data_IF_065971926019
#
_entry.id   IF_065971926019
#
_cell.length_a   1.000
_cell.length_b   1.000
_cell.length_c   1.000
_cell.angle_alpha   90.00
_cell.angle_beta   90.00
_cell.angle_gamma   90.00
#
_symmetry.space_group_name_H-M   'P 1'
#
loop_
_entity.id
_entity.type
_entity.pdbx_description
1 polymer ?
#
# COMPACT_ATOMS: atom_id res chain seq x y z
N UNK A 1 4.36 7.43 35.48
CA UNK A 1 3.32 6.63 35.99
C UNK A 1 2.13 6.38 34.81
N UNK A 2 1.95 5.13 34.92
CA UNK A 2 0.53 4.82 33.77
C UNK A 2 -0.51 5.43 34.13
N UNK A 3 -1.17 6.09 33.33
CA UNK A 3 -2.44 6.71 33.35
C UNK A 3 -3.35 5.68 32.93
N UNK A 4 -4.00 4.94 34.44
CA UNK A 4 -4.52 3.86 34.99
C UNK A 4 -6.36 4.62 34.76
N UNK A 5 -7.37 4.47 33.76
CA UNK A 5 -8.51 5.13 33.69
C UNK A 5 -9.66 3.86 33.89
N UNK A 6 -10.05 3.84 34.62
CA UNK A 6 -11.57 3.15 34.57
C UNK A 6 -12.77 3.53 34.93
N UNK A 7 -13.61 2.19 34.07
CA UNK A 7 -14.93 2.88 33.95
C UNK A 7 -15.73 1.55 34.81
N UNK A 8 -16.93 1.84 35.60
CA UNK A 8 -17.79 0.22 35.82
C UNK A 8 -19.00 0.99 35.07
N UNK A 9 -19.68 -0.44 35.29
CA UNK A 9 -20.87 -0.54 34.28
C UNK A 9 -21.45 -1.87 33.64
N UNK A 10 -22.04 -2.25 33.01
CA UNK A 10 -22.66 -3.48 32.65
C UNK A 10 -22.37 -3.62 31.10
N UNK A 11 -22.14 -4.91 30.40
CA UNK A 11 -21.70 -5.48 29.43
C UNK A 11 -22.71 -6.63 29.26
N UNK A 12 -23.75 -6.67 27.87
CA UNK A 12 -24.34 -7.92 28.03
C UNK A 12 -24.70 -8.11 29.80
N UNK A 13 -25.34 -7.09 30.21
CA UNK A 13 -25.97 -7.51 31.84
C UNK A 13 -25.50 -8.38 32.62
N UNK A 14 -23.87 -8.23 32.02
CA UNK A 14 -22.89 -8.73 33.25
C UNK A 14 -22.02 -7.43 34.08
N UNK A 15 -21.77 -7.57 35.15
CA UNK A 15 -21.22 -6.48 35.55
C UNK A 15 -19.74 -6.34 34.92
N UNK A 16 -19.08 -5.11 34.63
CA UNK A 16 -18.21 -4.99 33.89
C UNK A 16 -17.12 -3.71 34.36
N UNK A 17 -16.02 -3.94 33.87
CA UNK A 17 -14.83 -2.91 34.04
C UNK A 17 -14.38 -2.57 33.25
N UNK A 18 -14.39 -0.94 32.60
CA UNK A 18 -13.69 -1.07 31.33
C UNK A 18 -12.38 -0.05 31.81
N UNK A 19 -11.51 -0.38 31.38
CA UNK A 19 -9.88 0.20 32.17
C UNK A 19 -8.98 0.37 30.17
N UNK A 20 -8.74 1.74 30.77
CA UNK A 20 -7.14 1.89 29.29
C UNK A 20 -5.90 1.99 30.32
N UNK A 21 -5.34 1.02 30.23
CA UNK A 21 -4.33 1.03 30.90
C UNK A 21 -2.83 1.17 29.73
N UNK A 22 -2.16 2.31 29.99
CA UNK A 22 -1.19 2.69 29.18
C UNK A 22 -1.74 2.88 27.87
N UNK A 23 -1.32 1.73 26.85
CA UNK A 23 -2.21 1.90 25.74
C UNK A 23 -2.68 0.62 25.41
N UNK A 24 -3.53 0.08 26.36
CA UNK A 24 -4.32 -1.29 26.29
C UNK A 24 -5.63 -0.98 26.52
N UNK A 25 -6.80 -1.22 25.83
CA UNK A 25 -8.05 -1.31 26.40
C UNK A 25 -8.18 -2.54 26.97
N UNK A 26 -9.13 -2.67 28.01
CA UNK A 26 -9.44 -4.20 28.90
C UNK A 26 -11.45 -3.99 29.10
N UNK A 27 -11.65 -4.72 28.80
CA UNK A 27 -13.25 -4.97 29.55
C UNK A 27 -13.02 -6.31 30.27
N UNK A 28 -13.43 -6.55 31.70
CA UNK A 28 -12.92 -7.46 32.98
C UNK A 28 -14.98 -7.67 32.93
N UNK A 29 -15.11 -9.19 32.81
CA UNK A 29 -16.54 -9.33 33.18
C UNK A 29 -16.27 -9.97 34.59
N UNK A 30 -17.45 -9.16 35.64
CA UNK A 30 -17.70 -10.08 37.00
C UNK A 30 -15.76 -10.08 37.99
N UNK A 31 -15.55 -8.70 38.16
CA UNK A 31 -14.25 -8.78 38.45
C UNK A 31 -13.31 -9.89 38.17
N UNK A 32 -13.71 -10.62 37.38
CA UNK A 32 -12.66 -11.89 37.27
C UNK A 32 -12.08 -12.30 35.85
N UNK A 33 -12.66 -12.39 34.95
CA UNK A 33 -12.74 -12.50 33.26
C UNK A 33 -12.33 -11.66 32.06
N UNK A 34 -10.98 -11.44 32.21
CA UNK A 34 -10.38 -10.90 31.17
C UNK A 34 -11.38 -11.20 30.04
N UNK A 35 -12.69 -10.75 29.46
CA UNK A 35 -13.47 -10.73 28.21
C UNK A 35 -12.70 -10.39 26.83
N UNK A 36 -12.37 -8.63 26.65
CA UNK A 36 -11.59 -7.87 25.68
C UNK A 36 -10.23 -7.55 26.27
N UNK A 37 -9.39 -7.72 25.67
CA UNK A 37 -7.62 -6.56 25.92
C UNK A 37 -7.50 -6.87 24.49
N UNK A 38 -7.35 -5.45 24.49
CA UNK A 38 -6.62 -5.03 22.79
C UNK A 38 -5.63 -3.59 22.69
N UNK A 39 -4.86 -3.65 22.00
CA UNK A 39 -3.87 -2.42 21.52
C UNK A 39 -5.26 -0.96 21.54
N UNK A 40 -5.00 0.11 22.22
CA UNK A 40 -6.02 1.45 21.74
C UNK A 40 -6.24 1.67 20.31
N UNK A 41 -4.90 1.68 19.41
CA UNK A 41 -4.86 2.06 17.61
C UNK A 41 -5.86 0.77 17.72
N UNK A 42 -6.63 -0.40 17.91
CA UNK A 42 -7.51 -1.01 17.05
C UNK A 42 -9.02 -0.50 17.52
N UNK A 43 -9.05 0.68 18.49
CA UNK A 43 -10.44 1.46 18.77
C UNK A 43 -10.58 2.10 17.88
N UNK A 44 -11.83 1.88 17.12
CA UNK A 44 -12.18 2.75 15.56
C UNK A 44 -12.85 4.07 16.74
N UNK A 45 -13.89 3.82 17.05
CA UNK A 45 -14.59 5.16 17.63
C UNK A 45 -15.37 4.52 19.05
N UNK A 46 -15.45 5.19 20.38
CA UNK A 46 -15.80 5.55 21.01
C UNK A 46 -17.11 6.72 21.23
N UNK A 47 -18.22 6.64 21.79
CA UNK A 47 -19.42 7.28 21.75
C UNK A 47 -20.22 7.00 22.93
N UNK A 48 -20.45 8.13 24.22
CA UNK A 48 -21.53 8.09 24.91
C UNK A 48 -22.40 8.98 24.75
N UNK A 49 -23.82 8.12 24.86
CA UNK A 49 -25.12 8.91 25.04
C UNK A 49 -26.20 8.41 26.08
N UNK A 50 -26.04 9.25 26.90
CA UNK A 50 -26.70 8.90 28.55
C UNK A 50 -27.76 7.79 28.39
N UNK A 51 -27.71 6.34 28.95
CA UNK A 51 -26.82 5.77 29.80
C UNK A 51 -25.71 5.02 29.04
N UNK A 52 -25.81 5.23 27.37
CA UNK A 52 -24.83 4.29 26.95
C UNK A 52 -23.73 4.77 26.38
N UNK A 53 -22.85 3.96 26.45
CA UNK A 53 -21.49 4.04 25.86
C UNK A 53 -21.93 2.98 24.87
N UNK A 54 -21.13 3.24 23.37
CA UNK A 54 -20.79 2.46 22.30
C UNK A 54 -19.19 2.04 21.67
N UNK A 55 -19.00 1.06 21.62
CA UNK A 55 -17.35 0.77 21.00
C UNK A 55 -17.40 -0.04 20.34
N UNK A 56 -16.43 0.53 19.61
CA UNK A 56 -16.40 0.51 17.89
C UNK A 56 -14.87 0.14 17.72
N UNK A 57 -14.69 -1.25 17.36
CA UNK A 57 -12.64 -1.84 17.46
C UNK A 57 -12.89 -2.93 16.59
N UNK A 58 -11.66 -2.80 15.70
CA UNK A 58 -11.20 -3.91 15.60
C UNK A 58 -10.75 -4.97 16.45
N UNK A 59 -10.96 -6.30 16.78
CA UNK A 59 -10.70 -7.43 17.25
C UNK A 59 -10.19 -8.51 16.49
N UNK A 60 -9.43 -9.53 17.30
CA UNK A 60 -9.66 -10.64 16.91
C UNK A 60 -10.81 -11.49 16.65
N UNK A 61 -11.35 -12.48 15.37
CA UNK A 61 -12.30 -13.18 14.75
C UNK A 61 -12.11 -14.56 16.19
N UNK A 62 -13.28 -14.76 16.77
CA UNK A 62 -14.01 -15.28 18.01
C UNK A 62 -13.97 -17.21 16.83
N UNK A 63 -13.53 -17.75 17.59
CA UNK A 63 -14.06 -18.92 17.15
C UNK A 63 -15.12 -19.95 17.74
N UNK A 64 -15.13 -19.42 18.65
CA UNK A 64 -16.59 -19.71 20.03
C UNK A 64 -17.51 -18.35 20.45
N UNK A 65 -18.82 -18.15 21.04
CA UNK A 65 -19.34 -17.25 21.56
C UNK A 65 -18.64 -17.05 22.70
N UNK A 66 -17.91 -18.09 23.77
CA UNK A 66 -17.52 -17.80 25.08
C UNK A 66 -15.78 -17.39 25.03
N UNK A 67 -15.36 -17.31 23.98
CA UNK A 67 -13.73 -17.22 23.59
C UNK A 67 -13.59 -15.55 24.00
N UNK A 68 -12.67 -15.35 25.01
CA UNK A 68 -12.52 -13.91 24.86
C UNK A 68 -11.82 -13.62 23.76
N UNK A 69 -11.72 -12.08 23.60
CA UNK A 69 -11.12 -11.61 22.66
C UNK A 69 -9.70 -10.75 22.81
N UNK A 70 -8.72 -11.63 22.95
CA UNK A 70 -7.30 -10.95 23.32
C UNK A 70 -6.02 -10.87 22.62
N UNK A 71 -5.66 -9.77 21.95
CA UNK A 71 -4.45 -9.34 21.62
C UNK A 71 -3.18 -8.58 22.36
N UNK A 72 -2.96 -8.40 22.73
CA UNK A 72 -1.31 -7.99 23.88
C UNK A 72 -0.84 -6.92 22.56
N UNK A 73 -0.56 -5.71 22.99
CA UNK A 73 0.12 -4.82 22.29
C UNK A 73 1.87 -5.62 21.69
N UNK A 74 1.98 -6.23 22.28
CA UNK A 74 3.31 -6.85 21.51
C UNK A 74 2.84 -7.64 20.29
N UNK A 75 1.98 -8.62 21.02
CA UNK A 75 1.67 -9.28 19.35
C UNK A 75 1.09 -9.00 18.22
N UNK A 76 0.54 -7.29 18.75
CA UNK A 76 0.32 -6.20 17.60
C UNK A 76 1.46 -6.01 16.83
N UNK A 77 2.54 -5.48 17.88
CA UNK A 77 3.65 -4.98 16.95
C UNK A 77 4.58 -5.54 16.50
N UNK A 78 4.40 -7.20 16.77
CA UNK A 78 4.75 -8.26 16.17
C UNK A 78 4.26 -8.83 14.64
N UNK A 79 3.24 -7.76 14.05
CA UNK A 79 2.66 -8.05 12.87
C UNK A 79 3.06 -8.99 11.80
N UNK A 80 4.21 -8.92 11.58
CA UNK A 80 4.70 -9.89 10.90
C UNK A 80 5.06 -11.64 10.81
N UNK A 81 4.97 -11.53 12.22
CA UNK A 81 5.31 -13.18 12.85
C UNK A 81 3.95 -13.63 13.17
N UNK A 82 2.68 -13.16 13.35
CA UNK A 82 1.56 -13.53 13.89
C UNK A 82 -0.03 -13.45 13.28
N UNK A 83 0.07 -14.82 12.81
CA UNK A 83 -1.18 -15.10 11.89
C UNK A 83 -2.35 -14.78 12.93
N UNK A 84 -2.39 -14.11 14.05
CA UNK A 84 -3.71 -13.68 14.27
C UNK A 84 -4.40 -12.52 14.11
N UNK A 85 -3.07 -11.50 13.79
CA UNK A 85 -3.74 -10.18 13.37
C UNK A 85 -4.52 -10.24 11.60
N UNK A 86 -3.90 -11.14 10.74
CA UNK A 86 -4.86 -11.16 9.69
C UNK A 86 -6.42 -11.45 10.02
N UNK A 87 -6.38 -12.19 11.02
CA UNK A 87 -8.30 -12.23 11.75
C UNK A 87 -8.90 -11.62 12.25
N UNK A 88 -8.39 -10.34 12.15
CA UNK A 88 -9.48 -8.85 12.54
C UNK A 88 -10.48 -8.94 12.00
N UNK A 89 -11.48 -8.59 12.78
CA UNK A 89 -13.12 -8.17 12.55
C UNK A 89 -13.57 -6.94 13.09
N UNK A 90 -14.50 -6.53 12.60
CA UNK A 90 -15.08 -5.63 13.21
C UNK A 90 -15.82 -5.85 14.42
N UNK A 91 -16.21 -5.29 15.50
CA UNK A 91 -16.14 -6.01 16.69
C UNK A 91 -16.93 -4.78 17.68
N UNK A 92 -18.34 -5.00 17.96
CA UNK A 92 -19.16 -3.40 18.54
C UNK A 92 -20.03 -3.69 19.66
N UNK A 93 -19.52 -3.22 20.85
CA UNK A 93 -20.51 -3.79 21.84
C UNK A 93 -21.24 -2.53 22.66
N UNK A 94 -21.96 -2.24 23.64
CA UNK A 94 -22.53 -1.55 24.43
C UNK A 94 -22.50 -1.54 25.63
N UNK A 95 -21.72 -0.77 26.77
CA UNK A 95 -21.71 -0.68 28.13
C UNK A 95 -22.86 0.08 28.24
N UNK A 96 -22.84 -0.08 29.76
CA UNK A 96 -24.40 0.76 30.53
C UNK A 96 -23.49 1.39 31.49
N UNK A 97 -23.64 2.68 31.53
CA UNK A 97 -22.70 3.74 32.48
C UNK A 97 -23.36 4.95 33.17
N UNK A 98 -23.18 5.21 34.11
CA UNK A 98 -24.23 6.59 34.64
C UNK A 98 -23.20 7.83 33.97
N UNK A 99 -21.87 7.92 33.94
CA UNK A 99 -21.33 8.83 33.57
C UNK A 99 -20.09 8.14 32.12
N UNK A 100 -20.17 8.30 30.98
CA UNK A 100 -18.96 7.80 30.23
C UNK A 100 -18.19 8.86 29.58
N UNK A 101 -18.86 10.09 29.77
CA UNK A 101 -17.81 10.98 28.47
C UNK A 101 -16.72 11.38 28.90
N UNK A 102 -15.90 11.43 29.82
CA UNK A 102 -14.72 11.75 29.90
C UNK A 102 -14.12 10.71 29.83
N UNK A 103 -14.32 9.59 30.04
CA UNK A 103 -13.86 8.00 29.89
C UNK A 103 -13.54 8.03 28.09
N UNK A 104 -14.88 8.14 27.57
CA UNK A 104 -14.77 8.13 26.08
C UNK A 104 -13.69 9.19 25.52
N UNK A 105 -13.67 10.68 25.90
CA UNK A 105 -12.89 11.29 25.26
C UNK A 105 -11.81 10.82 25.52
N UNK A 106 -10.84 10.26 26.94
CA UNK A 106 -9.62 9.90 27.08
C UNK A 106 -9.10 8.69 26.09
N UNK A 107 -10.37 7.49 25.85
CA UNK A 107 -9.85 6.86 24.99
C UNK A 107 -9.50 7.13 24.06
N UNK A 108 -10.71 8.11 23.58
CA UNK A 108 -10.45 8.52 21.72
C UNK A 108 -9.30 9.12 21.71
N UNK A 109 -8.96 10.44 22.39
CA UNK A 109 -7.76 10.82 22.35
C UNK A 109 -6.53 10.04 22.22
N UNK A 110 -6.19 8.91 23.20
CA UNK A 110 -5.33 8.05 22.87
C UNK A 110 -5.63 7.17 21.51
N UNK A 111 -6.40 7.00 21.39
CA UNK A 111 -6.80 5.86 19.99
C UNK A 111 -6.08 6.75 18.65
N UNK A 112 -6.57 8.60 18.60
CA UNK A 112 -6.18 8.85 17.52
C UNK A 112 -4.92 10.13 18.03
N UNK A 113 -3.94 9.78 18.47
CA UNK A 113 -3.06 10.61 19.09
C UNK A 113 -2.36 11.22 17.81
N UNK A 114 -2.24 10.83 16.85
CA UNK A 114 -1.33 10.86 15.54
C UNK A 114 -2.05 11.06 14.24
N UNK A 115 -3.33 10.95 14.57
CA UNK A 115 -4.11 11.14 13.36
C UNK A 115 -5.61 11.82 14.09
N UNK A 116 -6.10 12.74 12.45
CA UNK A 116 -7.32 13.45 13.19
C UNK A 116 -8.74 12.05 12.69
N UNK A 117 -9.73 12.16 13.70
CA UNK A 117 -11.05 11.36 13.71
C UNK A 117 -12.21 12.05 12.71
N UNK A 118 -12.56 10.65 12.26
CA UNK A 118 -13.91 11.66 11.46
C UNK A 118 -13.65 11.91 10.44
N UNK A 119 -12.58 11.57 9.75
CA UNK A 119 -12.18 12.07 8.36
C UNK A 119 -13.28 12.21 7.43
N UNK A 120 -13.22 12.53 5.84
CA UNK A 120 -13.97 12.53 4.74
C UNK A 120 -13.14 11.43 4.07
N UNK A 121 -13.77 10.38 3.40
CA UNK A 121 -12.71 9.60 2.65
C UNK A 121 -13.64 9.40 1.39
N UNK A 122 -13.13 9.36 0.45
CA UNK A 122 -14.04 8.29 -0.93
C UNK A 122 -13.16 7.16 -1.10
N UNK A 123 -14.50 5.94 -0.95
CA UNK A 123 -14.02 4.75 -1.70
C UNK A 123 -13.98 4.73 -3.38
N UNK A 124 -12.81 4.37 -4.07
CA UNK A 124 -12.71 3.53 -5.59
C UNK A 124 -13.31 2.18 -5.38
N UNK A 125 -14.20 1.82 -5.62
CA UNK A 125 -14.07 -0.02 -6.05
C UNK A 125 -14.17 -0.57 -7.40
N UNK A 126 -13.31 -1.07 -7.70
CA UNK A 126 -13.11 -2.45 -8.82
C UNK A 126 -14.44 -3.82 -8.75
N UNK A 127 -15.50 -3.49 -8.59
CA UNK A 127 -16.28 -4.65 -7.94
C UNK A 127 -15.79 -6.13 -9.15
N UNK A 128 -15.21 -6.05 -10.28
CA UNK A 128 -14.80 -6.85 -10.98
C UNK A 128 -13.31 -7.55 -10.10
N UNK A 129 -12.71 -6.96 -9.66
CA UNK A 129 -11.18 -7.69 -8.82
C UNK A 129 -11.65 -8.88 -8.10
N UNK A 130 -10.62 -9.75 -8.17
CA UNK A 130 -10.54 -10.72 -7.53
C UNK A 130 -11.75 -11.77 -8.06
N UNK A 131 -11.82 -12.33 -8.82
CA UNK A 131 -13.39 -12.68 -9.42
C UNK A 131 -14.55 -12.14 -8.71
N UNK A 132 -14.93 -11.06 -8.38
CA UNK A 132 -15.92 -9.85 -7.90
C UNK A 132 -16.12 -10.03 -6.66
N UNK A 133 -15.00 -10.92 -5.82
CA UNK A 133 -14.57 -10.34 -4.23
C UNK A 133 -14.57 -9.52 -3.67
N UNK A 134 -14.23 -8.59 -4.71
CA UNK A 134 -14.23 -7.07 -4.18
C UNK A 134 -15.55 -6.60 -3.46
N UNK A 135 -16.53 -6.83 -4.10
CA UNK A 135 -17.75 -6.46 -3.88
C UNK A 135 -18.22 -6.73 -2.36
N UNK A 136 -18.16 -7.85 -2.35
CA UNK A 136 -18.11 -8.57 -0.70
C UNK A 136 -16.89 -7.95 0.11
N UNK A 137 -15.36 -7.22 -0.15
CA UNK A 137 -14.49 -6.75 0.26
C UNK A 137 -15.09 -5.21 1.04
N UNK A 138 -15.78 -4.89 0.08
CA UNK A 138 -16.51 -2.95 -0.23
C UNK A 138 -17.87 -3.34 1.05
N UNK A 139 -18.44 -4.03 1.08
CA UNK A 139 -19.92 -3.63 1.32
C UNK A 139 -20.24 -4.54 2.75
N UNK A 140 -18.79 -6.31 3.16
CA UNK A 140 -19.18 -6.74 4.42
C UNK A 140 -18.04 -6.14 5.70
N UNK A 141 -17.07 -6.03 4.85
CA UNK A 141 -15.53 -5.21 5.37
C UNK A 141 -15.42 -3.50 5.83
N UNK A 142 -15.60 -3.52 4.34
CA UNK A 142 -14.92 -1.78 4.29
C UNK A 142 -15.71 -0.95 4.67
N UNK A 143 -17.02 -0.65 4.21
CA UNK A 143 -18.03 0.10 4.69
C UNK A 143 -18.31 0.22 5.88
N UNK A 144 -18.74 -1.06 6.58
CA UNK A 144 -18.89 -0.94 7.75
C UNK A 144 -18.28 -0.77 8.88
N UNK A 145 -16.87 -1.09 8.42
CA UNK A 145 -15.49 -0.03 8.99
C UNK A 145 -15.29 1.15 9.63
N UNK A 146 -15.24 1.77 8.12
CA UNK A 146 -15.60 3.09 8.13
C UNK A 146 -16.64 3.96 8.55
N UNK A 147 -17.83 3.49 8.41
CA UNK A 147 -19.02 3.91 8.80
C UNK A 147 -18.86 4.16 10.67
N UNK A 148 -18.45 2.88 11.48
CA UNK A 148 -17.73 2.48 12.83
C UNK A 148 -17.00 3.08 13.27
N UNK A 149 -15.63 3.64 12.58
CA UNK A 149 -15.33 4.63 12.45
C UNK A 149 -15.40 6.52 12.65
N UNK A 150 -17.04 6.30 12.16
CA UNK A 150 -18.01 7.55 12.02
C UNK A 150 -17.09 8.41 11.08
N UNK A 151 -16.08 7.94 9.80
CA UNK A 151 -16.06 9.05 8.31
C UNK A 151 -17.00 8.97 7.87
N UNK A 152 -17.06 10.12 6.90
CA UNK A 152 -17.98 10.52 6.10
C UNK A 152 -17.44 9.97 4.66
N UNK A 153 -18.39 8.62 4.23
CA UNK A 153 -17.73 7.77 3.38
C UNK A 153 -18.79 8.26 2.24
N UNK A 154 -18.16 8.82 1.15
CA UNK A 154 -18.36 8.47 -0.20
C UNK A 154 -18.03 7.20 -0.57
N UNK A 155 -18.36 6.78 -1.97
CA UNK A 155 -18.56 5.36 -2.57
C UNK A 155 -18.74 5.51 -4.44
N UNK A 156 -17.78 5.26 -5.00
CA UNK A 156 -17.94 5.10 -6.36
C UNK A 156 -17.40 3.47 -7.08
N UNK A 157 -18.37 2.97 -7.73
CA UNK A 157 -17.31 1.78 -8.22
C UNK A 157 -17.50 1.62 -10.13
N UNK A 158 -16.45 1.65 -10.55
CA UNK A 158 -16.23 1.67 -11.69
C UNK A 158 -16.90 0.15 -12.39
N UNK A 159 -17.34 0.28 -13.45
CA UNK A 159 -17.86 0.00 -14.66
C UNK A 159 -17.07 -0.97 -15.60
N UNK A 160 -15.92 -0.07 -15.69
CA UNK A 160 -15.18 -0.49 -17.40
C UNK A 160 -13.49 0.05 -16.78
N UNK A 161 -12.91 -0.64 -17.36
CA UNK A 161 -11.46 -0.28 -17.32
C UNK A 161 -11.28 1.40 -17.64
N UNK A 162 -10.42 2.40 -17.18
CA UNK A 162 -10.26 3.09 -17.15
C UNK A 162 -11.36 4.39 -16.41
N UNK A 163 -12.81 3.69 -16.01
CA UNK A 163 -13.37 4.77 -15.33
C UNK A 163 -12.73 5.09 -13.67
N UNK A 164 -11.66 4.44 -13.49
CA UNK A 164 -10.68 5.17 -11.72
C UNK A 164 -10.34 6.46 -12.59
N UNK A 165 -9.34 6.59 -13.68
CA UNK A 165 -8.67 7.32 -14.15
C UNK A 165 -9.41 8.18 -14.59
N UNK A 166 -11.15 8.30 -15.76
CA UNK A 166 -11.42 9.34 -15.52
C UNK A 166 -12.26 10.19 -14.70
N UNK A 167 -12.70 9.25 -13.88
CA UNK A 167 -13.33 10.06 -12.30
C UNK A 167 -11.96 10.70 -11.62
N UNK A 168 -10.79 10.25 -11.66
CA UNK A 168 -9.98 11.40 -10.74
C UNK A 168 -9.48 12.05 -11.86
N UNK A 169 -9.43 12.36 -12.61
CA UNK A 169 -9.35 13.85 -13.48
C UNK A 169 -10.54 14.76 -13.60
N UNK A 170 -11.48 14.74 -12.88
CA UNK A 170 -12.44 16.11 -12.85
C UNK A 170 -12.19 15.40 -11.15
N UNK A 171 -12.17 15.14 -10.39
CA UNK A 171 -12.84 14.81 -9.07
C UNK A 171 -12.35 15.80 -8.11
N UNK A 172 -13.13 16.58 -7.78
CA UNK A 172 -13.27 17.55 -6.45
C UNK A 172 -12.71 16.94 -5.35
N UNK A 173 -11.34 16.74 -5.46
CA UNK A 173 -9.97 16.81 -4.34
C UNK A 173 -9.97 17.54 -2.78
N UNK A 174 -10.73 18.73 -2.68
CA UNK A 174 -10.47 19.14 -2.14
C UNK A 174 -12.21 18.72 -0.85
N UNK A 175 -12.65 18.20 -1.23
CA UNK A 175 -13.65 17.33 -0.97
C UNK A 175 -13.14 15.89 0.59
N UNK A 176 -12.21 15.39 0.24
CA UNK A 176 -11.59 14.27 0.73
C UNK A 176 -10.50 14.23 1.71
N UNK A 177 -10.24 13.59 2.67
CA UNK A 177 -8.78 14.00 3.37
C UNK A 177 -7.72 12.75 2.98
N UNK A 178 -9.03 11.69 2.29
CA UNK A 178 -7.96 10.13 1.99
C UNK A 178 -8.64 9.36 0.65
N UNK A 179 -8.16 9.02 -0.07
CA UNK A 179 -8.81 8.06 -0.83
C UNK A 179 -8.58 6.87 -0.66
N UNK A 180 -9.39 5.48 -0.23
CA UNK A 180 -9.23 4.19 -0.48
C UNK A 180 -9.61 3.60 -1.84
N UNK A 181 -8.72 2.34 -1.98
CA UNK A 181 -8.67 1.80 -3.46
C UNK A 181 -9.26 0.40 -3.52
N UNK A 182 -10.59 -0.02 -3.25
CA UNK A 182 -10.89 -1.74 -2.69
C UNK A 182 -10.84 -2.01 -4.42
N UNK A 183 -9.82 -2.77 -4.57
CA UNK A 183 -9.61 -3.73 -6.04
C UNK A 183 -7.71 -4.19 -5.82
N UNK A 184 -7.33 -4.11 -7.18
CA UNK A 184 -6.08 -4.50 -7.61
C UNK A 184 -5.36 -3.54 -7.54
N UNK A 185 -3.93 -3.20 -8.16
CA UNK A 185 -2.76 -2.74 -8.05
C UNK A 185 -3.45 -1.63 -9.20
N UNK A 186 -3.85 -2.54 -10.04
CA UNK A 186 -4.66 -2.20 -11.66
C UNK A 186 -5.50 -0.72 -11.12
N UNK A 187 -6.35 -0.51 -10.17
CA UNK A 187 -7.24 0.36 -9.88
C UNK A 187 -6.43 1.74 -9.18
N UNK A 188 -5.64 1.97 -8.53
CA UNK A 188 -4.89 2.54 -8.16
C UNK A 188 -3.88 3.07 -8.82
N UNK A 189 -3.46 2.08 -10.36
CA UNK A 189 -2.56 3.13 -11.10
C UNK A 189 -3.51 3.94 -12.00
N UNK A 190 -4.61 3.21 -12.46
CA UNK A 190 -5.71 4.39 -12.99
C UNK A 190 -6.09 5.59 -12.20
N UNK A 191 -5.83 5.53 -11.17
CA UNK A 191 -6.45 6.56 -10.20
C UNK A 191 -5.61 7.91 -10.18
N UNK A 192 -4.05 6.91 -9.98
CA UNK A 192 -2.93 8.06 -9.94
C UNK A 192 -2.36 8.47 -10.95
N UNK A 193 -2.99 8.05 -12.45
CA UNK A 193 -2.44 8.90 -13.57
C UNK A 193 -3.93 9.65 -13.68
N UNK A 194 -4.70 9.52 -13.29
CA UNK A 194 -6.30 10.26 -13.73
C UNK A 194 -5.66 11.69 -12.77
N UNK A 195 -5.39 11.22 -11.72
CA UNK A 195 -4.65 12.51 -10.38
C UNK A 195 -3.94 13.53 -10.92
N UNK A 196 -2.76 12.92 -12.01
CA UNK A 196 -1.26 13.31 -12.35
C UNK A 196 -1.38 13.80 -13.81
N UNK A 197 -2.77 13.95 -14.36
CA UNK A 197 -3.33 14.34 -15.57
C UNK A 197 -3.66 15.91 -15.29
N UNK A 198 -4.09 16.31 -14.16
CA UNK A 198 -5.01 17.67 -13.75
C UNK A 198 -3.72 18.52 -13.56
N UNK A 199 -4.20 19.62 -13.93
CA UNK A 199 -3.33 21.00 -13.72
C UNK A 199 -3.20 21.55 -12.45
N UNK A 200 -3.63 20.57 -11.38
CA UNK A 200 -3.73 20.75 -9.79
C UNK A 200 -3.17 19.40 -8.92
N UNK A 201 -2.39 18.69 -10.11
CA UNK A 201 -1.97 17.66 -10.07
C UNK A 201 -0.92 17.45 -8.40
N UNK A 202 0.03 18.59 -8.19
CA UNK A 202 0.57 18.26 -7.41
C UNK A 202 -0.35 18.24 -6.08
N UNK A 203 -1.04 19.13 -5.61
CA UNK A 203 -2.51 18.82 -4.65
C UNK A 203 -2.93 17.60 -4.76
N UNK A 204 -3.55 17.38 -6.33
CA UNK A 204 -4.14 15.68 -6.42
C UNK A 204 -3.60 15.06 -5.75
N UNK A 205 -2.55 14.71 -6.12
CA UNK A 205 -1.46 13.39 -5.28
C UNK A 205 -0.92 13.46 -4.00
N UNK A 206 -1.05 14.91 -3.48
CA UNK A 206 -0.90 15.27 -2.24
C UNK A 206 -1.65 14.56 -1.27
N UNK A 207 -3.21 13.99 -1.63
CA UNK A 207 -4.19 13.34 -0.66
C UNK A 207 -3.62 11.78 -0.44
N UNK A 208 -3.32 11.01 0.74
CA UNK A 208 -3.04 10.00 0.97
C UNK A 208 -4.25 8.82 0.34
N UNK A 209 -3.37 8.03 -0.30
CA UNK A 209 -3.52 7.07 -1.13
C UNK A 209 -3.77 5.70 -0.64
N UNK A 210 -4.41 4.87 -0.36
CA UNK A 210 -4.43 3.86 0.30
C UNK A 210 -5.14 2.40 -0.40
N UNK A 211 -4.16 1.32 -0.68
CA UNK A 211 -4.87 0.00 -1.33
C UNK A 211 -5.52 -0.32 -0.36
N UNK A 212 -6.91 -1.52 -0.71
CA UNK A 212 -7.55 -2.04 -0.01
C UNK A 212 -7.69 -3.44 -0.86
N UNK A 213 -6.81 -4.64 0.00
CA UNK A 213 -6.59 -5.50 -1.01
C UNK A 213 -7.98 -6.54 -1.40
N UNK A 214 -8.56 -6.47 -2.41
CA UNK A 214 -9.16 -7.61 -2.83
C UNK A 214 -9.16 -8.12 -4.18
N UNK A 215 -7.80 -7.34 -4.90
CA UNK A 215 -7.63 -8.46 -6.07
C UNK A 215 -6.82 -9.28 -5.68
N UNK A 216 -6.11 -10.23 -7.15
CA UNK A 216 -5.26 -11.26 -6.78
C UNK A 216 -3.63 -10.60 -6.17
N UNK A 217 -3.14 -9.78 -7.09
CA UNK A 217 -1.89 -9.41 -6.75
C UNK A 217 -1.61 -8.57 -5.63
N UNK A 218 -1.89 -7.50 -5.93
CA UNK A 218 -1.99 -6.49 -4.75
C UNK A 218 -0.40 -6.15 -3.88
N UNK A 219 0.21 -5.99 -5.33
CA UNK A 219 2.10 -6.21 -5.02
C UNK A 219 2.45 -5.03 -3.90
N UNK A 220 1.50 -3.35 -3.84
CA UNK A 220 1.86 -2.49 -3.20
C UNK A 220 1.28 -2.87 -1.89
N UNK A 221 0.59 -2.88 -1.39
CA UNK A 221 0.07 -3.70 -0.07
C UNK A 221 0.59 -4.53 0.63
N UNK A 222 0.91 -5.54 -0.06
CA UNK A 222 1.99 -6.33 0.29
C UNK A 222 3.33 -6.30 0.82
N UNK A 223 3.77 -5.13 -0.59
CA UNK A 223 4.96 -4.32 -0.18
C UNK A 223 5.06 -3.74 0.98
N UNK A 224 4.27 -3.09 1.49
CA UNK A 224 3.76 -1.86 2.99
C UNK A 224 3.47 -2.89 4.33
N UNK A 225 3.28 -4.11 3.92
CA UNK A 225 2.91 -4.71 5.33
C UNK A 225 3.00 -6.26 5.60
N UNK A 226 4.15 -6.91 4.29
CA UNK A 226 4.19 -7.98 4.09
C UNK A 226 3.32 -8.50 4.05
N UNK A 227 3.60 -9.86 3.29
CA UNK A 227 3.14 -10.94 2.64
C UNK A 227 1.98 -11.65 3.84
N UNK A 228 2.27 -11.67 4.79
CA UNK A 228 1.03 -12.32 5.78
C UNK A 228 -0.22 -11.40 5.97
N UNK A 229 0.01 -10.18 6.47
CA UNK A 229 -1.08 -9.64 6.52
C UNK A 229 -1.62 -8.69 5.20
N UNK A 230 -0.48 -8.80 4.08
CA UNK A 230 -0.74 -7.86 3.17
C UNK A 230 -2.08 -8.13 2.07
N UNK A 231 -3.27 -8.93 2.70
CA UNK A 231 -4.38 -9.20 2.47
C UNK A 231 -5.67 -8.90 3.14
N UNK A 232 -5.49 -8.54 4.29
CA UNK A 232 -6.42 -8.24 5.61
C UNK A 232 -6.66 -6.89 5.11
N UNK A 233 -7.82 -7.04 4.48
CA UNK A 233 -8.82 -5.64 4.24
C UNK A 233 -9.72 -5.12 5.82
N UNK A 234 -9.54 -5.55 6.64
CA UNK A 234 -9.43 -4.60 7.91
C UNK A 234 -8.35 -4.27 8.26
N UNK A 235 -7.01 -4.61 8.02
CA UNK A 235 -6.02 -4.04 8.47
C UNK A 235 -5.48 -2.69 7.27
N UNK A 236 -5.84 -2.50 6.60
CA UNK A 236 -6.23 -1.97 5.15
C UNK A 236 -6.93 -0.60 5.54
N UNK A 237 -8.34 -1.07 6.23
CA UNK A 237 -8.61 0.33 6.62
C UNK A 237 -8.47 0.83 7.64
N UNK A 238 -8.04 -0.13 8.60
CA UNK A 238 -7.44 0.67 10.02
C UNK A 238 -6.17 1.08 9.65
N UNK A 239 -5.32 0.97 8.15
CA UNK A 239 -4.15 2.03 7.90
C UNK A 239 -4.47 3.06 7.19
N UNK A 240 -5.55 2.91 6.40
CA UNK A 240 -6.36 4.31 5.92
C UNK A 240 -7.20 5.30 6.99
N UNK A 241 -7.90 4.76 8.31
CA UNK A 241 -8.25 4.93 9.49
C UNK A 241 -6.82 5.93 10.33
N UNK A 242 -6.17 4.92 10.41
CA UNK A 242 -5.12 5.96 11.64
C UNK A 242 -3.55 5.97 10.70
N UNK A 243 -3.06 5.61 9.80
CA UNK A 243 -1.84 5.28 9.29
C UNK A 243 -1.41 6.67 8.72
N UNK A 244 0.16 6.82 9.25
CA UNK A 244 0.46 7.81 9.05
C UNK A 244 0.94 8.40 7.29
N UNK A 245 0.76 9.12 6.47
CA UNK A 245 1.12 9.01 4.99
C UNK A 245 2.57 9.32 5.02
N UNK A 246 2.77 8.90 4.03
CA UNK A 246 4.56 8.65 3.64
C UNK A 246 4.67 8.87 1.98
N UNK A 247 5.81 10.03 2.28
CA UNK A 247 5.85 10.31 0.30
C UNK A 247 6.25 9.04 -0.34
N UNK A 248 5.61 8.51 -1.54
CA UNK A 248 5.74 7.78 -2.60
C UNK A 248 6.61 7.84 -3.72
N UNK A 249 7.51 7.64 -4.33
CA UNK A 249 7.77 8.47 -5.91
C UNK A 249 7.32 7.47 -6.62
N UNK A 250 7.09 8.28 -7.60
CA UNK A 250 6.36 7.34 -9.11
C UNK A 250 7.74 7.93 -10.46
N UNK A 251 7.24 6.37 -11.18
CA UNK A 251 8.53 7.05 -12.09
C UNK A 251 7.63 6.88 -13.10
N UNK A 252 7.98 8.19 -14.31
CA UNK A 252 7.61 8.45 -15.22
C UNK A 252 8.04 7.99 -16.19
N UNK A 253 6.88 7.48 -17.15
CA UNK A 253 7.28 6.84 -18.49
C UNK A 253 6.88 6.79 -19.93
N UNK A 254 7.54 7.00 -20.64
CA UNK A 254 6.86 7.77 -21.54
C UNK A 254 7.82 7.08 -23.03
N UNK A 255 6.20 7.00 -23.82
CA UNK A 255 6.54 6.21 -25.19
C UNK A 255 6.06 6.63 -26.42
N UNK A 256 6.62 6.53 -27.53
CA UNK A 256 6.23 7.30 -28.42
C UNK A 256 5.42 7.18 -29.11
N UNK A 257 4.03 7.80 -29.30
CA UNK A 257 2.83 7.72 -29.99
C UNK A 257 2.65 6.28 -31.03
N UNK A 258 3.64 5.83 -31.68
CA UNK A 258 3.40 5.14 -32.34
C UNK A 258 3.49 3.62 -31.90
N UNK A 259 4.37 3.60 -30.80
CA UNK A 259 4.43 2.16 -29.82
C UNK A 259 3.76 1.55 -29.98
N UNK A 260 2.00 2.62 -29.94
CA UNK A 260 0.53 1.86 -29.10
C UNK A 260 0.10 0.68 -30.10
N UNK A 261 0.84 1.04 -31.52
CA UNK A 261 -0.47 0.94 -32.88
C UNK A 261 -1.58 1.40 -32.81
N UNK A 262 -1.87 0.67 -33.66
CA UNK A 262 -3.59 1.29 -33.78
C UNK A 262 -4.65 0.71 -32.65
N UNK A 263 -4.19 -0.41 -32.20
CA UNK A 263 -5.10 -0.77 -31.07
C UNK A 263 -5.73 -0.11 -30.05
N UNK A 264 -5.56 0.96 -29.57
CA UNK A 264 -5.74 1.96 -28.76
C UNK A 264 -5.79 1.56 -27.28
N UNK A 265 -4.59 0.51 -26.60
CA UNK A 265 -5.03 0.06 -25.93
C UNK A 265 -5.10 0.14 -24.18
N UNK A 266 -4.27 1.51 -24.36
CA UNK A 266 -4.32 2.69 -22.92
C UNK A 266 -4.72 4.39 -22.81
N UNK A 267 -6.82 3.76 -22.64
CA UNK A 267 -7.22 5.13 -22.20
C UNK A 267 -6.69 6.06 -21.83
N UNK A 268 -5.60 5.96 -20.81
CA UNK A 268 -5.40 6.95 -19.58
C UNK A 268 -3.88 7.73 -19.89
N UNK A 269 -3.60 7.43 -20.92
CA UNK A 269 -2.21 7.94 -21.10
C UNK A 269 -2.39 9.35 -21.42
N UNK A 270 -1.40 10.63 -21.34
CA UNK A 270 -1.78 11.79 -20.93
C UNK A 270 -0.66 11.83 -22.51
N UNK A 271 -1.43 12.51 -23.67
CA UNK A 271 -0.94 12.88 -25.16
C UNK A 271 0.05 14.00 -25.04
N UNK A 272 1.57 14.02 -25.51
CA UNK A 272 2.12 15.56 -24.86
C UNK A 272 3.13 15.51 -27.02
N UNK A 273 3.53 16.23 -26.22
CA UNK A 273 4.28 16.68 -27.73
C UNK A 273 5.70 16.95 -26.99
N UNK A 274 6.75 16.72 -27.91
CA UNK A 274 8.30 17.17 -27.66
C UNK A 274 8.32 18.66 -28.48
N UNK A 275 9.55 19.07 -27.89
CA UNK A 275 10.09 20.18 -28.51
C UNK A 275 9.89 20.07 -30.13
N UNK A 276 10.78 19.29 -30.41
CA UNK A 276 10.68 18.80 -31.92
C UNK A 276 9.42 18.56 -32.73
N UNK A 277 8.38 18.49 -32.28
CA UNK A 277 6.79 18.25 -31.99
C UNK A 277 6.46 17.03 -32.68
N UNK A 278 7.27 16.27 -32.18
CA UNK A 278 7.07 14.36 -31.47
C UNK A 278 5.79 14.31 -31.54
N UNK A 279 5.01 13.12 -31.43
CA UNK A 279 4.07 13.09 -30.40
C UNK A 279 4.56 12.37 -29.36
N UNK A 280 4.78 12.20 -27.97
CA UNK A 280 4.32 10.67 -27.60
C UNK A 280 3.34 10.53 -26.19
N UNK A 281 3.11 9.83 -25.43
CA UNK A 281 2.21 9.41 -24.69
C UNK A 281 3.28 9.21 -22.99
N UNK A 282 2.54 9.49 -22.21
CA UNK A 282 2.73 9.62 -20.41
C UNK A 282 2.04 8.94 -20.11
N UNK A 283 2.68 8.50 -18.97
CA UNK A 283 2.24 7.80 -18.00
C UNK A 283 3.07 7.22 -16.26
N UNK A 284 2.59 7.69 -15.68
CA UNK A 284 3.48 7.22 -14.15
C UNK A 284 3.26 5.32 -13.65
N UNK A 285 3.89 4.70 -13.04
CA UNK A 285 4.27 3.81 -12.71
C UNK A 285 4.49 4.05 -10.71
N UNK A 286 3.86 3.67 -9.96
CA UNK A 286 4.13 3.29 -8.33
C UNK A 286 4.81 2.38 -8.38
N UNK A 287 4.66 1.25 -9.04
CA UNK A 287 5.71 -0.23 -8.55
C UNK A 287 6.72 -0.80 -9.80
N UNK A 288 6.72 -1.29 -10.44
CA UNK A 288 6.95 -1.82 -11.56
C UNK A 288 7.39 -1.46 -13.13
N UNK A 289 8.24 -1.71 -14.03
CA UNK A 289 8.21 -1.93 -14.96
C UNK A 289 8.91 -3.13 -15.83
N UNK A 290 8.28 -3.51 -16.74
CA UNK A 290 8.71 -5.13 -17.16
C UNK A 290 8.65 -4.65 -18.83
N UNK A 291 10.01 -5.49 -19.38
CA UNK A 291 10.01 -5.94 -21.07
C UNK A 291 10.20 -7.11 -21.16
N UNK A 292 10.37 -8.11 -22.26
CA UNK A 292 10.26 -9.23 -22.45
C UNK A 292 9.67 -10.29 -21.47
N UNK A 293 9.88 -11.08 -21.47
CA UNK A 293 9.48 -12.29 -20.99
C UNK A 293 8.26 -12.28 -19.46
N UNK A 294 8.70 -11.19 -18.75
CA UNK A 294 7.42 -10.83 -17.68
C UNK A 294 6.43 -10.06 -17.89
N UNK A 295 6.66 -9.15 -18.61
CA UNK A 295 5.59 -8.63 -19.99
C UNK A 295 4.50 -9.91 -20.60
N UNK A 296 5.33 -10.41 -21.49
CA UNK A 296 4.87 -11.17 -22.23
C UNK A 296 3.70 -12.37 -21.55
N UNK A 297 4.41 -12.49 -20.14
CA UNK A 297 3.50 -13.80 -19.04
C UNK A 297 2.43 -12.99 -18.52
N UNK A 298 2.86 -11.66 -18.07
CA UNK A 298 1.79 -10.32 -17.66
C UNK A 298 0.46 -9.95 -18.52
N UNK A 299 0.88 -9.96 -19.87
CA UNK A 299 -0.34 -9.50 -20.58
C UNK A 299 -0.62 -10.82 -21.88
N UNK A 300 -0.36 -11.47 -21.94
CA UNK A 300 -0.31 -13.24 -22.62
C UNK A 300 -1.44 -13.79 -21.77
N UNK A 301 -1.12 -13.88 -20.57
CA UNK A 301 -1.93 -14.86 -19.71
C UNK A 301 -2.92 -14.29 -19.05
N UNK A 302 -3.61 -12.94 -19.88
CA UNK A 302 -4.61 -11.90 -18.96
C UNK A 302 -5.81 -12.80 -19.41
N UNK A 303 -6.14 -13.46 -20.52
CA UNK A 303 -7.24 -13.99 -21.13
C UNK A 303 -7.20 -15.98 -19.65
N UNK A 304 -6.30 -16.32 -19.21
CA UNK A 304 -6.22 -17.33 -18.34
C UNK A 304 -6.49 -16.55 -16.72
N UNK A 305 -6.78 -15.34 -16.43
CA UNK A 305 -7.47 -14.87 -15.28
C UNK A 305 -8.03 -15.92 -13.97
N UNK A 306 -8.91 -16.33 -15.42
CA UNK A 306 -9.88 -17.68 -14.61
C UNK A 306 -9.22 -18.86 -13.41
N UNK A 307 -8.00 -19.24 -14.25
CA UNK A 307 -7.18 -19.79 -13.15
C UNK A 307 -6.16 -19.81 -12.21
N UNK A 308 -6.48 -18.36 -11.47
CA UNK A 308 -5.28 -17.56 -10.62
C UNK A 308 -4.02 -17.79 -11.23
N UNK A 309 -3.43 -17.43 -9.82
CA UNK A 309 -1.96 -17.35 -10.04
C UNK A 309 -1.49 -18.52 -11.15
N UNK A 310 -1.88 -19.71 -11.15
CA UNK A 310 -1.35 -20.63 -11.89
C UNK A 310 -0.79 -20.29 -13.51
N UNK A 311 -1.72 -19.26 -14.25
CA UNK A 311 -1.48 -18.66 -15.05
C UNK A 311 -0.43 -18.01 -15.43
N UNK A 312 0.56 -17.29 -14.60
CA UNK A 312 2.02 -17.11 -14.43
C UNK A 312 2.79 -18.08 -14.03
N UNK A 313 2.63 -19.01 -13.47
CA UNK A 313 3.23 -20.34 -13.74
C UNK A 313 4.02 -20.86 -15.13
N UNK A 314 2.32 -21.24 -15.95
CA UNK A 314 2.16 -21.71 -17.28
C UNK A 314 2.92 -20.70 -18.18
N UNK A 315 2.98 -19.39 -17.84
CA UNK A 315 2.99 -18.47 -19.10
C UNK A 315 4.63 -18.42 -18.87
N UNK A 316 5.07 -18.60 -17.56
CA UNK A 316 6.80 -18.75 -17.99
C UNK A 316 7.37 -20.16 -18.23
N UNK A 317 6.54 -21.25 -17.89
CA UNK A 317 6.49 -22.43 -18.80
C UNK A 317 7.09 -21.97 -20.11
N UNK A 318 5.91 -21.80 -20.95
CA UNK A 318 5.85 -21.43 -21.79
C UNK A 318 6.69 -20.58 -22.89
N UNK A 319 7.32 -19.49 -22.31
CA UNK A 319 7.81 -18.63 -22.60
C UNK A 319 9.36 -18.87 -22.13
N UNK A 320 9.70 -19.80 -21.38
CA UNK A 320 11.26 -20.09 -21.46
C UNK A 320 11.31 -21.43 -22.76
N UNK A 321 10.28 -22.37 -22.98
CA UNK A 321 10.05 -23.16 -23.98
C UNK A 321 10.41 -22.94 -25.36
N UNK A 322 9.99 -21.37 -25.56
CA UNK A 322 9.71 -20.11 -26.55
C UNK A 322 11.32 -19.59 -27.07
N UNK A 323 12.03 -19.60 -25.74
CA UNK A 323 13.36 -19.09 -26.07
C UNK A 323 14.12 -17.85 -26.42
N UNK A 324 12.74 -16.99 -26.45
CA UNK A 324 12.87 -15.43 -27.02
C UNK A 324 13.95 -14.37 -26.37
N UNK A 325 15.05 -14.24 -26.98
CA UNK A 325 16.25 -13.09 -26.59
C UNK A 325 15.68 -12.15 -27.12
N UNK A 326 15.55 -10.76 -26.56
CA UNK A 326 14.83 -9.95 -27.25
C UNK A 326 15.98 -8.80 -27.48
N UNK A 327 16.34 -8.93 -28.24
CA UNK A 327 17.95 -7.97 -28.56
C UNK A 327 17.29 -5.74 -28.11
N UNK A 328 18.09 -5.39 -26.77
CA UNK A 328 17.68 -4.35 -26.27
C UNK A 328 18.82 -3.53 -26.90
N UNK A 329 18.62 -2.17 -26.52
CA UNK A 329 19.47 -1.00 -26.07
C UNK A 329 18.55 -0.48 -25.17
N UNK A 330 19.62 -0.20 -23.91
CA UNK A 330 19.09 0.39 -22.63
C UNK A 330 20.33 1.87 -22.60
N UNK A 331 19.88 2.68 -22.60
CA UNK A 331 20.52 4.31 -22.19
C UNK A 331 20.19 4.77 -21.06
N UNK A 332 21.27 4.23 -20.11
CA UNK A 332 20.96 4.43 -19.01
C UNK A 332 21.90 6.04 -18.62
N UNK A 333 20.86 6.84 -17.21
CA UNK A 333 21.68 8.11 -16.55
C UNK A 333 22.06 7.87 -15.31
N UNK A 334 23.22 7.63 -14.70
CA UNK A 334 23.34 7.35 -13.24
C UNK A 334 23.67 9.46 -12.93
N UNK A 335 23.30 9.67 -12.25
CA UNK A 335 23.37 10.52 -11.68
C UNK A 335 24.63 10.38 -10.12
N UNK A 336 25.43 11.56 -9.69
CA UNK A 336 26.35 11.49 -8.99
C UNK A 336 25.72 11.11 -7.42
N UNK A 337 24.09 11.87 -7.29
CA UNK A 337 23.73 11.38 -5.52
C UNK A 337 23.82 9.84 -5.68
N UNK A 338 22.99 9.14 -6.58
CA UNK A 338 22.86 7.45 -7.03
C UNK A 338 24.26 6.83 -6.55
N UNK A 339 24.98 7.40 -6.85
CA UNK A 339 26.65 6.39 -6.53
C UNK A 339 26.90 6.28 -5.61
N UNK A 340 26.63 7.12 -4.73
CA UNK A 340 26.93 6.54 -2.76
C UNK A 340 25.99 5.72 -2.45
N UNK A 341 24.37 5.71 -3.02
CA UNK A 341 23.46 4.94 -2.41
C UNK A 341 23.51 3.74 -3.21
N UNK A 342 24.03 3.13 -4.31
CA UNK A 342 24.57 2.58 -5.29
C UNK A 342 25.22 1.33 -4.46
N UNK A 343 26.96 2.12 -4.28
CA UNK A 343 27.61 1.49 -3.67
C UNK A 343 27.21 0.59 -2.06
N UNK A 344 26.13 1.89 -1.46
CA UNK A 344 26.03 1.09 -0.25
C UNK A 344 24.89 -0.11 -0.29
N UNK A 345 24.02 0.16 -1.46
CA UNK A 345 23.03 -1.18 -1.57
C UNK A 345 23.48 -1.93 -2.34
N UNK A 346 24.55 -2.18 -2.82
CA UNK A 346 25.28 -3.15 -3.30
C UNK A 346 26.25 -3.85 -2.09
N UNK A 347 26.38 -3.34 -1.39
CA UNK A 347 27.42 -3.91 -0.31
C UNK A 347 25.81 -4.45 0.99
N UNK A 348 25.21 -3.51 1.09
CA UNK A 348 23.66 -4.31 2.07
C UNK A 348 23.63 -5.45 1.23
N UNK A 349 23.36 -5.36 -0.71
CA UNK A 349 22.82 -6.63 -0.91
C UNK A 349 24.02 -7.83 -0.43
N UNK A 350 25.10 -7.31 -0.65
CA UNK A 350 25.76 -8.50 -0.62
C UNK A 350 26.54 -9.17 1.14
N UNK A 351 26.11 -7.93 1.90
CA UNK A 351 25.77 -8.11 3.63
C UNK A 351 24.50 -9.19 4.00
N UNK A 352 22.88 -8.65 3.19
CA UNK A 352 22.39 -9.62 3.53
C UNK A 352 21.92 -10.76 3.30
N UNK A 353 22.05 -11.62 3.98
CA UNK A 353 21.94 -13.14 3.62
C UNK A 353 20.78 -13.70 2.40
N UNK A 354 20.86 -13.96 1.48
CA UNK A 354 19.40 -14.44 0.24
C UNK A 354 18.93 -15.67 1.53
N UNK A 355 18.00 -15.32 2.25
CA UNK A 355 17.39 -16.73 2.65
C UNK A 355 16.90 -17.42 1.52
N UNK A 356 17.80 -18.55 1.00
CA UNK A 356 17.53 -19.55 0.12
C UNK A 356 16.41 -20.56 0.99
N UNK A 357 15.22 -21.22 0.90
CA UNK A 357 14.97 -21.73 0.97
C UNK A 357 15.23 -23.28 0.85
N UNK A 358 16.10 -23.58 2.01
CA UNK A 358 16.50 -25.41 1.67
C UNK A 358 15.17 -25.98 1.72
N UNK A 359 15.37 -27.18 0.88
CA UNK A 359 13.92 -27.73 0.37
C UNK A 359 14.05 -28.54 1.86
N UNK A 360 14.27 -28.72 3.39
CA UNK A 360 14.20 -29.40 4.06
C UNK A 360 13.65 -29.07 5.30
N UNK A 361 12.87 -27.58 5.55
CA UNK A 361 11.52 -27.12 6.09
C UNK A 361 12.58 -27.02 7.81
N UNK A 362 13.51 -27.12 7.88
CA UNK A 362 14.12 -26.40 8.88
C UNK A 362 14.67 -24.73 8.99
N UNK A 363 13.97 -23.94 9.48
CA UNK A 363 14.32 -23.10 9.88
C UNK A 363 15.41 -22.56 10.89
N UNK A 364 16.71 -22.30 10.33
CA UNK A 364 17.74 -21.81 10.74
C UNK A 364 17.68 -20.48 11.02
N UNK A 365 17.56 -20.17 12.41
CA UNK A 365 17.71 -18.32 12.70
C UNK A 365 19.09 -18.12 12.81
N UNK A 366 19.70 -17.45 11.62
CA UNK A 366 20.03 -16.50 11.48
C UNK A 366 19.77 -15.10 11.74
N UNK A 367 20.26 -14.55 13.24
CA UNK A 367 20.09 -13.18 13.65
C UNK A 367 20.61 -12.03 13.01
N UNK A 368 20.19 -11.64 11.55
CA UNK A 368 20.25 -10.43 11.56
C UNK A 368 19.49 -9.77 11.86
N UNK A 369 19.78 -9.17 12.81
CA UNK A 369 18.91 -8.18 13.85
C UNK A 369 18.99 -6.83 12.45
N UNK A 370 18.10 -6.43 12.07
CA UNK A 370 17.67 -5.08 11.18
C UNK A 370 17.51 -4.58 12.38
N UNK A 371 18.79 -3.60 12.61
CA UNK A 371 18.74 -2.31 13.51
C UNK A 371 17.68 -1.40 13.03
N UNK A 372 16.48 -1.22 12.94
CA UNK A 372 15.75 0.07 12.80
C UNK A 372 16.75 0.75 12.97
N UNK A 373 17.42 1.65 12.70
CA UNK A 373 18.08 2.78 13.19
C UNK A 373 16.69 4.28 13.24
N UNK A 374 16.36 4.01 14.20
CA UNK A 374 15.20 5.10 14.76
C UNK A 374 15.26 5.77 13.62
N UNK A 375 14.60 6.67 12.61
CA UNK A 375 14.14 7.17 11.81
C UNK A 375 13.29 8.03 12.92
N UNK A 376 14.03 9.32 13.72
CA UNK A 376 13.49 9.84 14.29
C UNK A 376 12.38 10.37 13.51
N UNK A 377 10.94 10.71 14.07
CA UNK A 377 10.05 11.38 13.66
C UNK A 377 10.02 12.92 13.74
N UNK A 378 10.34 13.03 12.27
CA UNK A 378 10.26 14.52 12.06
C UNK A 378 9.03 15.11 12.41
N UNK A 379 8.79 15.56 13.65
CA UNK A 379 8.08 16.58 14.29
C UNK A 379 8.23 17.83 13.67
N UNK A 380 7.08 17.68 12.64
CA UNK A 380 6.52 19.49 12.87
C UNK A 380 5.22 18.46 11.44
N UNK A 381 4.21 18.35 11.38
CA UNK A 381 2.90 18.58 10.83
C UNK A 381 2.91 19.72 10.98
N UNK A 382 3.43 20.64 10.42
CA UNK A 382 2.96 22.16 9.77
C UNK A 382 1.46 22.34 9.38
N UNK A 383 0.90 23.18 9.35
CA UNK A 383 -0.91 23.91 9.09
C UNK A 383 -0.19 23.30 6.93
N UNK A 384 -1.08 23.47 6.25
CA UNK A 384 -1.17 23.78 4.63
C UNK A 384 0.30 24.22 4.19
N UNK A 385 0.59 25.31 4.75
CA UNK A 385 1.96 26.56 4.25
C UNK A 385 3.16 25.84 4.43
N UNK A 386 3.58 24.65 4.64
CA UNK A 386 4.78 24.17 4.72
C UNK A 386 5.25 22.98 3.93
N UNK A 387 4.25 22.63 2.80
CA UNK A 387 4.77 21.90 1.95
C UNK A 387 6.59 21.78 1.79
N UNK A 388 7.12 20.58 1.60
CA UNK A 388 8.83 20.94 1.58
C UNK A 388 8.81 21.51 0.37
N UNK A 389 10.09 22.07 0.30
CA UNK A 389 10.10 22.85 -1.14
C UNK A 389 10.68 22.21 -2.45
N UNK A 390 10.92 20.66 -1.98
CA UNK A 390 11.59 19.67 -2.74
C UNK A 390 10.26 19.06 -3.41
N UNK A 391 9.03 19.50 -3.04
CA UNK A 391 7.69 19.38 -4.06
C UNK A 391 7.29 19.58 -5.48
N UNK A 392 8.39 21.07 -5.45
CA UNK A 392 8.34 21.58 -6.49
C UNK A 392 9.25 20.86 -7.80
N UNK A 393 9.54 20.05 -7.43
CA UNK A 393 10.71 18.83 -8.28
C UNK A 393 9.66 17.69 -9.13
N UNK A 394 8.54 17.67 -9.14
CA UNK A 394 7.85 17.22 -10.09
C UNK A 394 8.21 17.84 -11.35
N UNK A 395 9.57 17.45 -12.08
CA UNK A 395 9.97 17.54 -13.18
C UNK A 395 8.79 17.22 -14.37
N UNK A 396 7.75 17.70 -14.94
CA UNK A 396 6.88 17.26 -15.65
C UNK A 396 7.67 17.32 -17.04
N UNK A 397 9.24 17.43 -17.37
CA UNK A 397 10.28 17.59 -18.45
C UNK A 397 9.84 16.07 -18.91
N UNK A 398 10.02 16.42 -20.52
CA UNK A 398 10.19 14.94 -20.89
C UNK A 398 12.09 14.40 -21.22
N UNK A 399 12.58 13.41 -20.81
CA UNK A 399 14.11 12.71 -20.91
C UNK A 399 14.50 13.44 -22.10
N UNK A 400 13.18 12.53 -22.89
CA UNK A 400 13.63 12.68 -24.58
C UNK A 400 14.01 14.40 -25.17
N UNK A 401 13.65 14.39 -24.04
CA UNK A 401 14.55 16.11 -24.92
C UNK A 401 15.88 16.29 -24.38
N UNK A 402 16.70 15.40 -23.44
CA UNK A 402 17.45 15.89 -22.91
C UNK A 402 18.69 14.45 -23.04
N UNK A 403 18.16 13.49 -23.67
CA UNK A 403 18.64 12.34 -24.16
C UNK A 403 20.22 12.74 -25.23
N UNK A 404 21.41 12.49 -24.71
CA UNK A 404 22.16 12.48 -25.67
C UNK A 404 22.32 11.76 -27.05
N UNK A 405 22.94 12.60 -27.97
CA UNK A 405 22.96 12.28 -28.94
C UNK A 405 23.90 10.93 -30.04
N UNK A 406 25.03 10.66 -28.41
CA UNK A 406 25.91 9.16 -28.13
C UNK A 406 26.23 9.16 -27.09
N UNK A 407 25.48 7.96 -26.15
CA UNK A 407 25.85 7.75 -25.34
C UNK A 407 27.26 6.82 -24.85
N UNK A 408 27.68 6.63 -23.97
CA UNK A 408 29.17 6.10 -24.47
C UNK A 408 28.53 4.69 -23.96
N UNK A 409 29.50 3.90 -24.65
CA UNK A 409 29.11 2.02 -24.64
C UNK A 409 29.35 1.38 -23.52
N UNK A 410 28.37 0.65 -22.76
CA UNK A 410 29.18 0.05 -21.33
C UNK A 410 28.79 -1.60 -21.68
N UNK A 411 29.78 -2.29 -21.49
CA UNK A 411 29.72 -3.74 -21.05
C UNK A 411 29.29 -4.12 -20.25
N UNK A 412 28.27 -5.04 -19.64
CA UNK A 412 27.60 -5.07 -18.31
C UNK A 412 27.94 -6.32 -17.83
N UNK A 413 29.22 -6.79 -18.96
CA UNK A 413 29.59 -8.41 -18.13
C UNK A 413 30.89 -7.72 -17.73
N UNK A 414 31.57 -6.34 -18.21
CA UNK A 414 32.55 -6.09 -17.09
C UNK A 414 32.29 -6.06 -15.92
N UNK A 415 33.34 -6.20 -14.68
CA UNK A 415 33.77 -5.77 -13.45
C UNK A 415 33.51 -4.40 -12.92
N UNK A 416 33.02 -3.32 -14.35
CA UNK A 416 33.46 -1.70 -13.70
C UNK A 416 31.95 -1.64 -13.87
N UNK A 417 31.74 -0.45 -12.90
CA UNK A 417 30.53 0.43 -12.59
C UNK A 417 30.19 1.15 -13.73
N UNK A 418 29.05 1.29 -14.77
CA UNK A 418 28.83 2.55 -15.50
C UNK A 418 29.76 3.84 -14.84
N UNK A 419 29.98 4.35 -15.71
CA UNK A 419 30.28 5.88 -15.28
C UNK A 419 28.84 7.06 -14.40
N UNK A 420 29.29 7.64 -13.66
CA UNK A 420 28.25 8.80 -13.45
C UNK A 420 28.21 9.91 -14.07
N UNK A 421 27.08 10.01 -13.94
CA UNK A 421 26.90 11.80 -14.86
C UNK A 421 26.80 11.54 -16.12
N UNK A 422 26.62 10.46 -17.13
CA UNK A 422 27.01 10.33 -18.33
C UNK A 422 26.04 9.40 -18.66
N UNK A 423 24.77 9.42 -20.16
CA UNK A 423 24.50 8.54 -20.35
C UNK A 423 25.10 7.67 -20.65
N UNK A 424 24.84 6.19 -20.49
CA UNK A 424 25.57 5.40 -20.77
C UNK A 424 24.29 4.38 -21.79
N UNK A 425 24.90 3.60 -22.77
CA UNK A 425 24.56 2.49 -23.82
C UNK A 425 24.82 1.28 -23.51
N UNK A 426 23.79 0.23 -22.72
CA UNK A 426 23.64 -1.05 -22.89
C UNK A 426 23.48 -2.04 -24.13
N UNK A 427 24.46 -2.42 -24.89
CA UNK A 427 23.76 -3.14 -26.10
C UNK A 427 23.43 -4.58 -25.75
N UNK A 428 22.63 -5.88 -25.45
CA UNK A 428 22.53 -6.65 -25.32
C UNK A 428 21.33 -7.67 -25.73
N UNK A 429 21.02 -8.79 -25.95
CA UNK A 429 19.79 -9.48 -25.68
C UNK A 429 19.68 -9.54 -24.81
N UNK A 430 18.47 -9.89 -23.93
CA UNK A 430 17.67 -10.40 -22.74
C UNK A 430 16.97 -10.81 -23.07
N UNK A 431 16.50 -11.89 -21.79
CA UNK A 431 15.24 -12.38 -21.75
C UNK A 431 13.88 -11.62 -21.22
N UNK A 432 14.40 -10.54 -20.22
CA UNK A 432 13.38 -9.58 -19.48
C UNK A 432 14.22 -8.51 -18.96
N UNK A 433 13.55 -7.20 -18.94
CA UNK A 433 14.02 -6.21 -18.07
C UNK A 433 13.14 -5.71 -17.21
N UNK A 434 13.20 -6.24 -15.63
CA UNK A 434 12.50 -5.76 -14.78
C UNK A 434 12.84 -4.39 -14.07
N UNK A 435 12.58 -3.55 -13.67
CA UNK A 435 12.77 -2.69 -12.49
C UNK A 435 11.03 -2.50 -11.84
N UNK A 436 11.89 -1.71 -10.68
CA UNK A 436 10.62 -1.88 -9.52
C UNK A 436 11.09 -0.47 -8.18
N UNK A 437 10.14 -0.60 -7.62
CA UNK A 437 10.38 0.54 -6.53
C UNK A 437 9.48 0.06 -5.36
N UNK A 438 8.99 -0.94 -5.35
CA UNK A 438 8.62 -1.63 -4.28
C UNK A 438 8.85 -3.23 -3.90
N UNK A 439 9.50 -3.76 -3.35
CA UNK A 439 9.75 -5.17 -3.00
C UNK A 439 9.05 -6.30 -3.86
N UNK A 440 7.79 -6.19 -3.45
CA UNK A 440 6.41 -7.53 -4.42
C UNK A 440 6.17 -6.77 -4.97
N UNK A 441 5.94 -7.60 -6.21
CA UNK A 441 4.93 -7.78 -7.01
C UNK A 441 3.50 -8.54 -6.83
N UNK A 442 3.74 -9.40 -6.18
CA UNK A 442 2.77 -10.25 -6.02
C UNK A 442 2.79 -10.81 -4.59
N UNK A 443 1.80 -11.49 -4.16
CA UNK A 443 2.23 -11.88 -2.55
C UNK A 443 3.09 -13.17 -2.17
N UNK A 444 3.32 -13.42 -3.77
CA UNK A 444 4.91 -14.91 -3.43
C UNK A 444 5.91 -14.65 -3.85
N UNK A 445 5.94 -13.18 -4.94
CA UNK A 445 6.91 -13.09 -5.31
C UNK A 445 7.69 -11.59 -5.27
N UNK A 446 8.59 -11.89 -4.75
CA UNK A 446 9.64 -10.80 -3.53
C UNK A 446 11.09 -10.48 -5.40
N UNK A 447 10.05 -9.66 -5.94
CA UNK A 447 10.61 -9.63 -7.25
C UNK A 447 12.11 -8.53 -6.54
N UNK A 448 11.98 -7.85 -5.98
CA UNK A 448 13.10 -6.43 -5.61
C UNK A 448 13.70 -6.38 -3.97
N UNK A 449 14.24 -7.44 -3.91
CA UNK A 449 14.04 -7.63 -2.26
C UNK A 449 14.95 -6.75 -1.57
N UNK A 450 15.84 -5.48 -2.67
CA UNK A 450 16.48 -4.14 -1.70
C UNK A 450 16.16 -2.80 -2.23
N UNK A 451 14.77 -2.79 -2.48
CA UNK A 451 13.48 -1.79 -2.89
C UNK A 451 13.61 -1.38 -1.58
N UNK A 452 13.62 -0.04 -0.97
CA UNK A 452 12.94 0.07 0.69
C UNK A 452 12.07 1.87 0.24
#
# INVERSE_FOLDING_TARGET
>A
METHVSLEGTVQGKAATLRLVGQTLEVILNKKETWLQVPVELVLDVSWKSPHLLISLLAPKRHSEHASRILTRDQWAQRHANKHVASLSLFQFRAHTYDGSSWANTVMTKAYDRTPARRRVLVICNPSSGKGHAKHVLEDLTKPIFQAARFELDVVETTARGDAFRFCTTLDVSRYDIMAFVGGDGTLHEAINGLASRNDAVRALSIPLVPIPAGSGNGLYVSLHGAEIGFSAPVACLTAIKGVPYSHELMAVTQPLDAFGSSGRWPYTLRKTTKDGRGYVQFYSFMSQAIGIMADIDIGTEAWRFIGDIRFTLGYVFAVLRNKACPIHVDAYFGASGTASHASMYECARQTPVRVLQRNGQLQHSSAILHHEQMQPHTHMGTTKDLPSDVHRLRFGTVLDELPMSPTPFDPTSASHPPSDVWTRIHTAVSTVYTGKVPYVARSLLAFPYTC
#
